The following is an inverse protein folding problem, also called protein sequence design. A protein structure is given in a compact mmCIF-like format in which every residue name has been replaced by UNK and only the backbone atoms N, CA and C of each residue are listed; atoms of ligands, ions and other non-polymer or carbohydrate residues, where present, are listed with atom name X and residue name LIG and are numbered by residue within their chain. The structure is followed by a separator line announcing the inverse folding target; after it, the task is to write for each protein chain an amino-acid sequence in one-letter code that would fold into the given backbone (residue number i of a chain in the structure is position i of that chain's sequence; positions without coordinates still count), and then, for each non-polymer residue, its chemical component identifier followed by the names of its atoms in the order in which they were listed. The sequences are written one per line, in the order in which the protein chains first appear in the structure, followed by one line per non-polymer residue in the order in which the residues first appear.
data_IF_319812848144
#
_entry.id   IF_319812848144
#
_cell.length_a   1.000
_cell.length_b   1.000
_cell.length_c   1.000
_cell.angle_alpha   90.00
_cell.angle_beta   90.00
_cell.angle_gamma   90.00
#
_symmetry.space_group_name_H-M   'P 1'
#
loop_
_entity.id
_entity.type
_entity.pdbx_description
1 polymer ?
#
# COMPACT_ATOMS: atom_id res chain seq x y z
N UNK A 1 -22.16 -15.96 24.25
CA UNK A 1 -21.60 -15.52 23.00
C UNK A 1 -21.00 -16.57 22.12
N UNK A 2 -21.62 -16.78 21.06
CA UNK A 2 -21.08 -17.72 19.77
C UNK A 2 -19.87 -17.14 19.40
N UNK A 3 -18.72 -17.44 19.43
CA UNK A 3 -17.83 -17.18 19.02
C UNK A 3 -17.63 -17.81 17.20
N UNK A 4 -17.13 -16.12 16.13
CA UNK A 4 -16.78 -16.78 14.76
C UNK A 4 -16.16 -17.91 15.20
N UNK A 5 -15.63 -19.17 14.10
CA UNK A 5 -15.28 -20.43 14.01
C UNK A 5 -13.47 -19.97 13.41
N UNK A 6 -13.35 -18.47 13.02
CA UNK A 6 -12.09 -18.12 12.47
C UNK A 6 -11.73 -16.95 13.17
N UNK A 7 -12.24 -16.47 14.43
CA UNK A 7 -12.06 -14.98 15.17
C UNK A 7 -12.27 -13.89 14.41
N UNK A 8 -11.42 -12.89 15.22
CA UNK A 8 -11.40 -11.42 14.76
C UNK A 8 -10.30 -11.58 13.46
N UNK A 9 -9.45 -12.45 13.71
CA UNK A 9 -8.63 -12.25 12.68
C UNK A 9 -9.05 -12.98 11.05
N UNK A 10 -10.11 -13.52 11.44
CA UNK A 10 -10.85 -14.30 9.95
C UNK A 10 -12.37 -13.28 9.50
N UNK A 11 -12.41 -12.88 10.55
CA UNK A 11 -14.02 -11.55 10.65
C UNK A 11 -12.74 -10.76 9.38
N UNK A 12 -12.05 -10.08 10.24
CA UNK A 12 -10.79 -8.69 9.69
C UNK A 12 -10.27 -8.92 8.25
N UNK A 13 -10.38 -10.01 7.78
CA UNK A 13 -10.07 -10.71 6.09
C UNK A 13 -11.11 -10.73 5.55
N UNK A 14 -12.39 -11.24 5.82
CA UNK A 14 -13.64 -11.18 4.95
C UNK A 14 -14.18 -9.75 4.76
N UNK A 15 -14.12 -8.89 5.96
CA UNK A 15 -14.49 -7.74 6.02
C UNK A 15 -13.94 -6.86 4.95
N UNK A 16 -12.64 -6.90 4.90
CA UNK A 16 -11.61 -7.04 4.35
C UNK A 16 -11.85 -6.71 2.22
N UNK A 17 -12.09 -8.37 2.20
CA UNK A 17 -12.47 -8.56 1.11
C UNK A 17 -13.72 -8.42 1.09
N UNK A 18 -14.57 -8.05 1.63
CA UNK A 18 -16.24 -7.62 1.25
C UNK A 18 -15.98 -6.05 0.89
N UNK A 19 -15.51 -5.06 1.72
CA UNK A 19 -15.26 -3.63 1.05
C UNK A 19 -14.97 -3.77 0.13
N UNK A 20 -13.49 -4.48 -0.51
CA UNK A 20 -13.10 -4.27 -1.64
C UNK A 20 -13.40 -4.96 -3.21
N UNK A 21 -14.83 -6.21 -2.37
CA UNK A 21 -15.55 -6.07 -3.94
C UNK A 21 -16.49 -5.04 -4.34
N UNK A 22 -16.58 -5.25 -5.72
CA UNK A 22 -17.11 -4.36 -6.53
C UNK A 22 -16.70 -2.54 -6.95
N UNK A 23 -17.60 -1.75 -7.18
CA UNK A 23 -17.13 -0.55 -7.17
C UNK A 23 -17.91 0.24 -6.09
N UNK A 24 -17.08 1.94 -5.94
CA UNK A 24 -17.42 2.85 -4.57
C UNK A 24 -16.05 3.10 -4.29
N UNK A 25 -16.13 3.92 -3.04
CA UNK A 25 -15.32 4.25 -2.34
C UNK A 25 -14.39 3.08 -1.29
N UNK A 26 -13.41 2.77 -1.54
CA UNK A 26 -12.29 1.91 -0.79
C UNK A 26 -11.71 2.37 0.53
N UNK A 27 -12.03 3.97 0.49
CA UNK A 27 -10.99 4.34 1.84
C UNK A 27 -11.10 3.40 2.96
N UNK A 28 -10.61 3.71 3.79
CA UNK A 28 -10.08 2.83 4.91
C UNK A 28 -11.08 3.45 6.02
N UNK A 29 -12.17 2.68 6.82
CA UNK A 29 -13.05 3.75 7.77
C UNK A 29 -11.88 4.20 8.82
N UNK A 30 -12.15 5.56 9.21
CA UNK A 30 -11.47 5.85 10.69
C UNK A 30 -12.17 4.54 11.77
N UNK A 31 -12.80 4.95 12.24
CA UNK A 31 -13.14 3.56 13.19
C UNK A 31 -13.03 2.05 12.96
N UNK A 32 -12.76 1.30 11.50
CA UNK A 32 -11.89 0.17 11.43
C UNK A 32 -10.73 0.34 12.46
N UNK A 33 -9.66 1.49 11.80
CA UNK A 33 -8.49 1.54 12.42
C UNK A 33 -8.55 1.34 14.22
N UNK A 34 -9.36 2.35 14.69
CA UNK A 34 -9.32 2.09 15.98
C UNK A 34 -10.18 0.91 16.31
N UNK A 35 -10.86 0.30 15.26
CA UNK A 35 -11.46 -1.21 16.13
C UNK A 35 -10.12 -1.84 16.12
N UNK A 36 -9.03 -2.28 14.78
CA UNK A 36 -8.05 -3.06 15.36
C UNK A 36 -6.65 -2.54 16.05
N UNK A 37 -6.81 -1.25 15.98
CA UNK A 37 -5.95 -0.76 17.45
C UNK A 37 -6.30 -1.65 18.65
N UNK A 38 -7.40 -1.74 18.58
CA UNK A 38 -7.81 -2.43 20.46
C UNK A 38 -7.98 -3.83 20.63
N UNK A 39 -8.04 -4.35 18.93
CA UNK A 39 -8.09 -5.81 19.01
C UNK A 39 -6.62 -6.38 18.64
N UNK A 40 -5.82 -5.48 18.74
CA UNK A 40 -4.50 -6.20 18.85
C UNK A 40 -4.05 -7.45 18.65
N UNK A 41 -4.40 -7.37 20.66
CA UNK A 41 -4.32 -8.49 21.39
C UNK A 41 -4.47 -9.62 21.15
N UNK A 42 -5.88 -9.49 20.59
CA UNK A 42 -6.82 -10.55 20.00
C UNK A 42 -6.48 -11.06 18.52
N UNK A 43 -5.90 -9.92 18.18
CA UNK A 43 -5.40 -10.60 16.46
C UNK A 43 -4.23 -11.56 16.39
N UNK A 44 -3.46 -11.00 17.68
CA UNK A 44 -2.35 -11.38 17.93
C UNK A 44 -2.30 -13.44 18.45
N UNK A 45 -3.43 -13.03 18.80
CA UNK A 45 -3.94 -14.53 20.07
C UNK A 45 -4.13 -15.55 18.27
N UNK A 46 -5.28 -14.73 17.99
CA UNK A 46 -5.74 -15.73 16.80
C UNK A 46 -4.78 -16.04 15.62
N UNK A 47 -4.29 -15.20 15.07
CA UNK A 47 -2.96 -15.70 14.26
C UNK A 47 -1.90 -16.54 14.97
N UNK A 48 -1.78 -16.45 16.17
CA UNK A 48 -0.50 -17.88 16.73
C UNK A 48 -1.57 -18.73 17.34
N UNK A 49 -2.81 -18.63 16.83
CA UNK A 49 -3.62 -20.31 16.85
C UNK A 49 -3.65 -21.06 15.24
N UNK A 50 -3.26 -20.28 14.85
CA UNK A 50 -3.09 -20.57 12.95
C UNK A 50 -1.75 -22.06 12.26
N UNK A 51 -1.87 -22.34 11.60
CA UNK A 51 -0.74 -22.95 11.25
C UNK A 51 0.42 -22.08 11.06
N UNK A 52 1.31 -22.53 10.87
CA UNK A 52 2.84 -21.54 10.53
C UNK A 52 2.60 -20.99 8.99
N UNK A 53 2.33 -21.95 7.99
CA UNK A 53 2.08 -21.52 6.53
C UNK A 53 0.96 -21.02 6.54
N UNK A 54 0.51 -20.52 7.54
CA UNK A 54 -1.17 -19.13 7.42
C UNK A 54 -1.32 -18.37 8.59
N UNK A 55 0.23 -17.77 9.77
CA UNK A 55 -0.16 -17.35 10.65
C UNK A 55 -0.44 -15.79 10.38
N UNK A 56 -0.78 -15.27 9.44
CA UNK A 56 -0.57 -14.03 8.63
C UNK A 56 -2.05 -13.14 8.26
N UNK A 57 -2.24 -12.28 8.16
CA UNK A 57 -3.11 -11.68 7.66
C UNK A 57 -3.64 -11.32 5.92
N UNK A 58 -4.48 -12.05 5.41
CA UNK A 58 -4.76 -11.62 4.17
C UNK A 58 -5.49 -10.21 3.53
N UNK A 59 -4.72 -9.44 4.22
CA UNK A 59 -4.58 -7.82 3.68
C UNK A 59 -4.37 -7.53 2.60
N UNK A 60 -4.33 -6.85 1.88
CA UNK A 60 -3.91 -6.71 0.36
C UNK A 60 -3.27 -5.19 0.59
N UNK A 61 -3.01 -4.57 -1.21
CA UNK A 61 -2.36 -3.80 -1.06
C UNK A 61 -3.49 -2.77 -1.60
N UNK A 62 -4.45 -2.63 -1.83
CA UNK A 62 -5.84 -1.75 -1.76
C UNK A 62 -6.36 -0.91 -0.87
N UNK A 63 -5.82 -1.34 0.71
CA UNK A 63 -5.95 -0.38 1.37
C UNK A 63 -4.89 -0.03 2.19
N UNK A 64 -4.19 0.74 2.23
CA UNK A 64 -2.64 0.94 2.55
C UNK A 64 -3.28 1.63 3.93
N UNK A 65 -3.64 2.85 4.52
CA UNK A 65 -4.32 2.68 5.86
C UNK A 65 -3.93 1.79 6.66
N UNK A 66 -4.96 0.78 6.36
CA UNK A 66 -5.07 -0.38 7.05
C UNK A 66 -3.30 -1.69 7.05
N UNK A 67 -3.21 -1.61 5.94
CA UNK A 67 -1.96 -2.11 5.89
C UNK A 67 -0.74 -1.65 6.85
N UNK A 68 -0.63 -0.35 6.84
CA UNK A 68 0.43 0.74 7.14
C UNK A 68 -0.39 0.39 8.73
N UNK A 69 -1.33 0.38 9.43
CA UNK A 69 -1.57 0.02 10.86
C UNK A 69 -0.59 -1.66 10.91
N UNK A 70 -1.58 -2.30 10.32
CA UNK A 70 -1.30 -3.68 10.78
C UNK A 70 0.65 -3.59 11.09
N UNK A 71 1.11 -3.85 10.04
CA UNK A 71 2.41 -3.22 9.92
C UNK A 71 3.17 -2.51 11.27
N UNK A 72 2.93 -1.40 11.32
CA UNK A 72 3.35 -0.73 12.71
C UNK A 72 2.96 -1.65 13.89
N UNK A 73 2.24 -2.72 14.22
CA UNK A 73 1.68 -3.28 15.06
C UNK A 73 2.21 -4.38 15.12
N UNK A 74 3.15 -4.84 13.78
CA UNK A 74 3.64 -5.93 13.98
C UNK A 74 2.79 -6.82 13.67
N UNK A 75 1.87 -7.42 13.05
CA UNK A 75 1.13 -8.05 12.78
C UNK A 75 1.81 -8.87 11.27
N UNK A 76 1.97 -9.96 11.40
CA UNK A 76 2.27 -10.34 10.10
C UNK A 76 0.73 -10.29 9.25
N UNK A 77 1.25 -9.88 7.48
CA UNK A 77 0.47 -9.92 6.34
C UNK A 77 0.71 -10.55 5.95
N UNK A 78 -0.13 -11.15 4.52
CA UNK A 78 0.47 -11.71 3.42
C UNK A 78 1.56 -10.61 2.40
N UNK A 79 2.35 -11.50 2.09
CA UNK A 79 3.15 -10.58 0.88
C UNK A 79 2.02 -10.39 -0.12
N UNK A 80 2.49 -8.86 -0.63
CA UNK A 80 2.29 -8.53 -2.26
C UNK A 80 2.38 -9.49 -3.31
N UNK A 81 1.02 -9.58 -3.89
CA UNK A 81 1.28 -10.74 -5.34
C UNK A 81 2.56 -10.33 -5.98
N UNK A 82 3.20 -11.29 -6.17
CA UNK A 82 4.17 -11.05 -7.01
C UNK A 82 3.70 -10.96 -8.48
N UNK A 83 5.39 -10.57 -9.71
CA UNK A 83 4.82 -10.66 -10.94
C UNK A 83 5.19 -11.84 -11.49
N UNK A 84 3.71 -12.42 -12.32
CA UNK A 84 4.54 -13.90 -12.66
C UNK A 84 3.96 -13.79 -14.10
N UNK A 85 4.57 -14.61 -15.34
CA UNK A 85 4.00 -14.67 -16.93
C UNK A 85 2.84 -14.52 -16.64
N UNK A 86 2.09 -13.10 -17.42
CA UNK A 86 0.62 -13.94 -17.38
C UNK A 86 -0.13 -12.65 -16.20
N UNK A 87 -0.14 -12.79 -15.60
CA UNK A 87 -0.28 -11.55 -14.58
C UNK A 87 0.29 -10.49 -14.14
N UNK A 88 -0.38 -9.16 -14.45
CA UNK A 88 0.37 -7.99 -13.11
C UNK A 88 0.57 -8.07 -12.01
N UNK A 89 1.70 -8.00 -11.34
CA UNK A 89 2.09 -8.20 -9.85
C UNK A 89 0.73 -6.52 -9.41
N UNK A 90 0.75 -7.15 -7.92
CA UNK A 90 -0.19 -5.87 -7.05
C UNK A 90 0.48 -4.86 -7.09
N UNK A 91 -0.58 -3.50 -7.24
CA UNK A 91 0.10 -2.18 -7.24
C UNK A 91 -0.85 -1.48 -6.26
N UNK A 92 0.01 -1.00 -4.99
CA UNK A 92 -0.36 -0.26 -4.36
C UNK A 92 -1.31 1.17 -4.55
N UNK A 93 -2.64 0.85 -3.99
CA UNK A 93 -3.82 1.93 -4.29
C UNK A 93 -3.72 3.54 -3.32
N UNK A 94 -2.69 4.05 -4.42
CA UNK A 94 -2.30 5.59 -3.71
C UNK A 94 -3.27 6.60 -3.79
N UNK A 95 -4.20 6.09 -4.72
CA UNK A 95 -5.31 7.28 -5.64
C UNK A 95 -6.13 6.87 -4.27
N UNK A 96 -6.53 6.24 -3.53
CA UNK A 96 -7.62 5.87 -2.40
C UNK A 96 -7.28 6.89 -1.76
N UNK A 97 -6.09 6.17 -0.86
CA UNK A 97 -5.03 6.74 0.24
C UNK A 97 -4.83 8.10 0.20
N UNK A 98 -4.47 8.55 -1.22
CA UNK A 98 -4.52 9.96 -1.38
C UNK A 98 -5.86 10.67 -1.56
N UNK A 99 -6.86 9.86 -1.32
CA UNK A 99 -8.45 10.91 -1.38
C UNK A 99 -8.59 11.06 0.13
N UNK A 100 -8.16 10.12 1.41
CA UNK A 100 -8.59 10.27 2.59
C UNK A 100 -8.64 11.71 2.89
N UNK A 101 -9.03 11.74 3.96
CA UNK A 101 -9.18 13.42 5.10
C UNK A 101 -7.86 12.97 5.72
N UNK A 102 -7.53 12.10 6.68
CA UNK A 102 -6.25 12.17 7.24
C UNK A 102 -5.78 10.67 6.46
N UNK A 103 -4.69 10.46 6.23
CA UNK A 103 -4.16 8.95 5.55
C UNK A 103 -3.08 9.08 6.77
N UNK A 104 -2.82 7.98 6.80
CA UNK A 104 -1.77 7.60 7.31
C UNK A 104 -0.30 7.68 6.79
N UNK A 105 0.44 7.85 7.50
CA UNK A 105 2.10 8.54 7.52
C UNK A 105 2.87 7.34 5.86
N UNK A 106 2.08 5.88 5.95
CA UNK A 106 2.63 5.17 4.92
C UNK A 106 4.68 4.74 5.87
N UNK A 107 4.28 4.93 7.20
CA UNK A 107 6.40 4.84 7.80
C UNK A 107 6.22 3.22 7.79
N UNK A 108 5.51 2.65 8.19
CA UNK A 108 5.69 1.17 8.37
C UNK A 108 5.67 0.00 6.86
N UNK A 109 4.41 0.91 5.80
CA UNK A 109 4.42 0.35 4.61
C UNK A 109 6.29 0.63 4.01
N UNK A 110 6.77 1.71 3.65
CA UNK A 110 8.03 2.22 3.30
C UNK A 110 9.34 1.29 4.04
N UNK A 111 9.41 1.07 5.54
CA UNK A 111 10.41 0.05 6.22
C UNK A 111 10.13 -1.08 5.65
N UNK A 112 8.81 -1.92 5.10
CA UNK A 112 8.74 -3.17 4.78
C UNK A 112 9.41 -3.34 3.09
N UNK A 113 10.47 -4.32 3.10
CA UNK A 113 11.02 -3.81 1.58
C UNK A 113 10.40 -4.82 0.40
N UNK A 114 9.11 -6.01 1.43
CA UNK A 114 8.08 -6.74 0.80
C UNK A 114 7.35 -5.92 -0.40
N UNK A 115 7.34 -4.89 0.27
CA UNK A 115 6.45 -3.59 -0.77
C UNK A 115 6.28 -2.30 -1.78
N UNK A 116 7.86 -2.29 -1.90
CA UNK A 116 9.02 -1.87 -2.87
C UNK A 116 8.21 -2.05 -3.99
N UNK A 117 8.04 -3.50 -4.84
CA UNK A 117 7.96 -3.69 -6.21
C UNK A 117 6.33 -3.19 -6.50
N UNK A 118 5.09 -3.95 -5.67
CA UNK A 118 4.02 -3.12 -5.46
C UNK A 118 4.21 -1.64 -5.42
N UNK A 119 4.87 -0.52 -4.76
CA UNK A 119 4.90 0.39 -4.80
C UNK A 119 5.34 1.33 -6.21
N UNK A 120 6.57 0.65 -6.64
CA UNK A 120 7.16 0.78 -8.01
C UNK A 120 6.07 0.87 -9.09
N UNK A 121 5.48 -0.40 -8.95
CA UNK A 121 4.67 -0.37 -10.25
C UNK A 121 3.37 0.76 -10.33
N UNK A 122 3.04 1.57 -9.21
CA UNK A 122 1.79 2.05 -8.67
C UNK A 122 2.92 3.51 -9.06
N UNK A 123 3.69 3.95 -8.82
CA UNK A 123 4.15 4.96 -9.05
C UNK A 123 4.59 5.09 -10.82
N UNK A 124 4.48 4.62 -11.07
CA UNK A 124 4.99 4.25 -12.78
C UNK A 124 3.67 4.15 -13.46
N UNK A 125 2.62 3.78 -12.92
CA UNK A 125 1.27 3.83 -13.66
C UNK A 125 0.66 5.19 -13.69
N UNK A 126 1.49 6.19 -12.55
CA UNK A 126 1.27 7.61 -12.45
C UNK A 126 1.66 8.35 -13.84
N UNK A 127 0.79 8.48 -14.90
CA UNK A 127 1.56 9.06 -15.67
C UNK A 127 0.36 10.27 -16.25
N UNK A 128 -0.83 10.62 -15.48
CA UNK A 128 -1.27 11.35 -16.00
C UNK A 128 -1.34 13.01 -15.38
N UNK A 129 -1.44 13.88 -15.76
CA UNK A 129 -1.29 15.32 -14.80
C UNK A 129 -1.84 15.57 -13.88
N UNK A 130 -2.98 15.40 -13.41
CA UNK A 130 -3.94 15.93 -12.44
C UNK A 130 -4.53 15.26 -11.59
N UNK A 131 -4.74 13.63 -11.93
CA UNK A 131 -4.61 12.94 -10.40
C UNK A 131 -3.11 12.74 -9.78
N UNK A 132 -2.26 12.33 -10.69
CA UNK A 132 -1.20 11.65 -10.38
C UNK A 132 -0.29 13.20 -9.67
N UNK A 133 -0.29 14.20 -10.24
CA UNK A 133 -0.20 15.26 -8.96
C UNK A 133 -0.14 15.53 -7.47
N UNK A 134 -1.54 15.43 -7.20
CA UNK A 134 -2.62 15.01 -6.24
C UNK A 134 -1.52 13.96 -5.32
N UNK A 135 -1.66 13.33 -5.59
CA UNK A 135 -0.84 11.52 -5.20
C UNK A 135 0.18 11.69 -4.61
N UNK A 136 1.40 12.21 -5.86
CA UNK A 136 2.64 12.54 -5.55
C UNK A 136 3.34 13.54 -4.09
N UNK A 137 2.03 15.02 -4.50
CA UNK A 137 2.34 16.14 -3.40
C UNK A 137 1.82 15.50 -2.26
N UNK A 138 0.78 14.56 -1.75
CA UNK A 138 0.56 13.79 -0.97
C UNK A 138 1.71 12.89 -0.54
N UNK A 139 2.25 12.27 -1.26
CA UNK A 139 3.26 11.25 -0.81
C UNK A 139 4.57 11.76 -0.40
N UNK A 140 4.94 13.00 -1.32
CA UNK A 140 5.76 13.72 -0.98
C UNK A 140 5.67 14.63 0.72
N UNK A 141 4.72 14.61 1.21
CA UNK A 141 4.37 14.96 2.55
C UNK A 141 4.37 14.01 3.54
N UNK A 142 4.02 12.93 3.26
CA UNK A 142 3.77 11.92 4.04
C UNK A 142 5.55 11.37 4.18
N UNK A 143 5.60 11.16 5.99
CA UNK A 143 6.44 10.80 6.50
C UNK A 143 7.46 9.48 6.24
N UNK A 144 6.69 8.39 5.61
CA UNK A 144 7.44 7.08 4.79
C UNK A 144 6.97 7.03 3.71
N UNK A 145 5.67 8.03 2.86
CA UNK A 145 5.68 8.89 1.34
C UNK A 145 7.34 8.87 0.94
N UNK A 146 7.65 9.89 1.44
CA UNK A 146 9.20 11.22 0.95
C UNK A 146 10.09 9.85 0.70
N UNK A 147 10.87 9.36 1.69
CA UNK A 147 11.52 8.24 1.60
C UNK A 147 11.85 6.84 -0.11
N UNK A 148 10.18 6.80 0.34
CA UNK A 148 9.74 5.77 -1.03
C UNK A 148 9.80 6.39 -2.36
N UNK A 149 9.36 7.72 -2.46
CA UNK A 149 9.49 8.84 -3.34
C UNK A 149 11.04 8.61 -3.95
N UNK A 150 11.81 9.08 -3.08
CA UNK A 150 13.37 9.42 -3.33
C UNK A 150 14.00 8.13 -3.66
N UNK A 151 13.60 6.87 -3.16
CA UNK A 151 14.40 5.74 -3.93
C UNK A 151 13.67 5.68 -5.49
N UNK A 152 12.67 5.92 -5.60
CA UNK A 152 11.72 5.62 -6.92
C UNK A 152 12.52 6.83 -7.88
N UNK A 153 12.53 8.33 -7.56
CA UNK A 153 13.12 9.28 -8.67
C UNK A 153 14.76 8.92 -8.92
N UNK A 154 15.35 8.40 -7.68
CA UNK A 154 16.92 7.86 -7.80
C UNK A 154 16.74 6.86 -8.98
N UNK A 155 15.55 5.48 -9.53
CA UNK A 155 15.76 4.16 -9.89
C UNK A 155 15.59 5.13 -11.63
N UNK A 156 14.28 6.06 -11.33
CA UNK A 156 13.80 6.71 -12.61
C UNK A 156 14.95 7.92 -13.64
N UNK A 157 15.78 8.17 -12.70
CA UNK A 157 16.97 9.11 -13.45
C UNK A 157 18.11 8.33 -13.58
N UNK A 158 18.63 6.88 -12.95
CA UNK A 158 19.30 5.91 -13.52
C UNK A 158 19.18 5.27 -14.82
N UNK A 159 17.75 5.01 -14.39
CA UNK A 159 17.76 4.35 -15.98
C UNK A 159 17.07 5.07 -17.00
N UNK A 160 16.99 5.99 -17.16
CA UNK A 160 16.78 7.11 -18.46
C UNK A 160 18.27 7.62 -18.67
N UNK A 161 19.41 7.63 -17.52
CA UNK A 161 20.82 7.96 -17.57
C UNK A 161 21.66 6.41 -18.65
N UNK A 162 21.42 5.13 -18.51
CA UNK A 162 21.11 4.06 -19.00
C UNK A 162 20.67 3.98 -20.45
N UNK A 163 19.63 4.12 -20.37
CA UNK A 163 18.76 4.12 -21.43
C UNK A 163 19.26 5.31 -23.16
N UNK A 164 20.31 6.17 -22.72
CA UNK A 164 20.63 6.75 -23.58
C UNK A 164 18.90 7.55 -24.38
N UNK A 165 19.38 8.88 -25.03
CA UNK A 165 18.55 9.79 -26.11
C UNK A 165 16.97 9.39 -25.91
N UNK A 166 16.83 7.87 -26.35
CA UNK A 166 15.27 7.64 -26.82
C UNK A 166 14.19 7.33 -25.33
N UNK A 167 15.02 7.41 -24.16
CA UNK A 167 13.96 7.52 -23.00
C UNK A 167 13.73 8.39 -22.19
N UNK A 168 14.61 9.54 -22.43
CA UNK A 168 14.59 10.75 -22.07
C UNK A 168 12.97 11.67 -21.97
N UNK A 169 12.42 11.39 -22.95
CA UNK A 169 10.83 11.89 -23.07
C UNK A 169 9.75 11.17 -22.15
N UNK A 170 10.21 10.36 -22.20
CA UNK A 170 8.95 9.24 -21.19
C UNK A 170 9.66 9.89 -19.61
N UNK A 171 11.16 9.85 -19.28
CA UNK A 171 11.38 9.95 -17.60
C UNK A 171 11.00 11.56 -17.81
N UNK A 172 11.26 12.60 -18.41
CA UNK A 172 11.23 13.79 -18.42
C UNK A 172 9.32 14.72 -18.29
N UNK A 173 8.53 13.18 -18.99
CA UNK A 173 7.11 13.48 -18.90
C UNK A 173 7.03 12.81 -17.36
N UNK A 174 7.76 11.89 -16.75
CA UNK A 174 7.77 11.42 -15.31
C UNK A 174 7.70 12.01 -14.13
N UNK A 175 9.17 13.00 -14.57
CA UNK A 175 9.41 14.12 -13.49
C UNK A 175 8.51 15.28 -13.41
N UNK A 176 8.07 16.07 -14.16
CA UNK A 176 7.39 17.05 -14.76
C UNK A 176 6.38 17.38 -13.88
N UNK A 177 5.77 16.50 -12.95
CA UNK A 177 4.50 16.51 -12.10
C UNK A 177 4.88 16.54 -11.03
N UNK A 178 6.01 16.25 -10.38
CA UNK A 178 6.59 16.47 -9.46
C UNK A 178 6.71 17.72 -8.89
N UNK A 179 5.97 17.97 -7.57
CA UNK A 179 6.18 19.48 -7.04
C UNK A 179 7.52 19.92 -6.86
N UNK A 180 7.69 21.47 -7.19
CA UNK A 180 8.53 22.36 -7.37
C UNK A 180 9.05 22.28 -5.73
N UNK A 181 10.09 22.58 -5.54
CA UNK A 181 10.49 23.13 -3.82
C UNK A 181 9.64 24.32 -3.74
#
# INVERSE_FOLDING_TARGET
EERCADGAAGWLERFHTARHRGWGDRRTPPALLDLVERAVGRLRADLAARPDDRAFLRIGVEDLDLLDLLLSLDLPVADPKPETPGTSGAALNLSDWARGENPRDLTAVAADPRFRPAFRRSANAYHDASSGADVMRRLAAAAGGRPMLTEWVREVARDSVAAGLPGVPKAIARLSWLPAE
#
